data_IF_673001317315
#
_entry.id   IF_673001317315
#
_cell.length_a   1.000
_cell.length_b   1.000
_cell.length_c   1.000
_cell.angle_alpha   90.00
_cell.angle_beta   90.00
_cell.angle_gamma   90.00
#
_symmetry.space_group_name_H-M   'P 1'
#
loop_
_entity.id
_entity.type
_entity.pdbx_description
1 polymer ?
#
# COMPACT_ATOMS: atom_id res chain seq x y z
N UNK A 1 -8.47 22.63 10.62
CA UNK A 1 -7.92 22.39 11.82
C UNK A 1 -8.60 21.06 12.72
N UNK A 2 -8.20 19.83 12.85
CA UNK A 2 -9.21 19.13 13.30
C UNK A 2 -9.19 19.52 15.00
N UNK A 3 -10.03 18.97 15.82
CA UNK A 3 -9.99 19.42 17.27
C UNK A 3 -9.51 18.01 17.01
N UNK A 4 -9.12 18.12 18.46
CA UNK A 4 -8.19 17.08 19.45
C UNK A 4 -9.12 15.73 19.27
N UNK A 5 -8.61 14.49 19.60
CA UNK A 5 -9.66 13.50 19.77
C UNK A 5 -9.97 13.70 21.39
N UNK A 6 -11.71 13.21 21.55
CA UNK A 6 -12.39 13.34 22.94
C UNK A 6 -11.98 12.46 23.28
N UNK A 7 -12.33 12.14 24.78
CA UNK A 7 -11.75 11.15 25.85
C UNK A 7 -12.87 10.18 25.56
N UNK A 8 -14.15 10.25 24.97
CA UNK A 8 -14.58 8.90 24.47
C UNK A 8 -13.95 8.18 23.03
N UNK A 9 -13.34 9.54 22.03
CA UNK A 9 -12.72 8.59 21.19
C UNK A 9 -11.46 8.17 21.33
N UNK A 10 -10.83 9.00 22.52
CA UNK A 10 -9.49 8.27 22.90
C UNK A 10 -9.56 6.63 23.61
N UNK A 11 -10.85 6.56 24.23
CA UNK A 11 -11.18 4.88 24.74
C UNK A 11 -11.29 4.15 23.76
N UNK A 12 -12.12 4.58 22.46
CA UNK A 12 -12.07 3.44 21.48
C UNK A 12 -11.07 3.02 20.92
N UNK A 13 -10.13 4.31 20.71
CA UNK A 13 -8.42 4.30 20.01
C UNK A 13 -8.08 2.68 20.78
N UNK A 14 -7.87 3.05 22.54
CA UNK A 14 -7.19 2.45 23.31
C UNK A 14 -7.51 0.76 23.16
N UNK A 15 -9.38 0.48 23.16
CA UNK A 15 -9.95 -0.26 23.20
C UNK A 15 -9.62 -0.84 21.49
N UNK A 16 -9.63 -0.54 20.38
CA UNK A 16 -8.94 -0.86 18.78
C UNK A 16 -7.59 -1.17 19.33
N UNK A 17 -6.67 -0.53 19.63
CA UNK A 17 -5.02 -1.12 19.90
C UNK A 17 -5.00 -2.39 20.54
N UNK A 18 -5.71 -2.55 21.71
CA UNK A 18 -5.70 -3.65 22.74
C UNK A 18 -6.00 -4.98 22.23
N UNK A 19 -7.15 -4.55 21.31
CA UNK A 19 -7.73 -5.73 20.60
C UNK A 19 -7.12 -6.15 19.11
N UNK A 20 -6.14 -5.39 18.47
CA UNK A 20 -5.39 -5.45 17.19
C UNK A 20 -4.37 -6.14 17.31
N UNK A 21 -3.61 -5.89 18.64
CA UNK A 21 -2.50 -6.28 19.26
C UNK A 21 -2.87 -7.95 19.81
N UNK A 22 -3.88 -8.30 20.37
CA UNK A 22 -4.25 -9.33 21.03
C UNK A 22 -4.27 -10.34 19.73
N UNK A 23 -5.40 -10.24 19.05
CA UNK A 23 -5.72 -10.43 17.86
C UNK A 23 -4.39 -11.29 17.02
N UNK A 24 -3.34 -10.55 16.74
CA UNK A 24 -2.40 -10.51 16.44
C UNK A 24 -1.39 -11.47 17.12
N UNK A 25 -1.21 -11.67 18.25
CA UNK A 25 -0.83 -12.73 19.22
C UNK A 25 -1.39 -13.87 19.16
N UNK A 26 -2.34 -13.87 19.42
CA UNK A 26 -3.59 -15.32 18.64
C UNK A 26 -3.39 -15.67 17.45
N UNK A 27 -3.33 -14.86 16.47
CA UNK A 27 -2.81 -15.70 15.03
C UNK A 27 -1.67 -15.75 14.96
N UNK A 28 -0.57 -15.01 15.31
CA UNK A 28 0.75 -15.05 15.00
C UNK A 28 1.54 -16.33 15.50
N UNK A 29 0.81 -17.03 16.89
CA UNK A 29 1.12 -18.17 17.99
C UNK A 29 0.87 -19.50 16.78
N UNK A 30 -0.13 -19.29 15.75
CA UNK A 30 -1.23 -20.17 15.01
C UNK A 30 -0.28 -20.27 13.82
N UNK A 31 -0.45 -19.09 12.96
CA UNK A 31 0.29 -19.34 11.69
C UNK A 31 2.03 -19.35 11.60
N UNK A 32 3.13 -18.74 12.79
CA UNK A 32 4.17 -18.30 12.79
C UNK A 32 4.44 -17.41 11.74
N UNK A 33 3.77 -16.66 11.31
CA UNK A 33 4.14 -15.36 10.68
C UNK A 33 3.41 -14.21 11.08
N UNK A 34 4.03 -12.88 10.64
CA UNK A 34 3.86 -11.57 11.32
C UNK A 34 2.94 -10.99 10.68
N UNK A 35 1.63 -10.36 10.63
CA UNK A 35 0.41 -9.65 10.27
C UNK A 35 0.12 -8.10 10.82
N UNK A 36 0.97 -7.20 11.04
CA UNK A 36 1.08 -6.27 11.66
C UNK A 36 2.38 -5.18 10.94
N UNK A 37 1.87 -4.32 9.89
CA UNK A 37 2.82 -3.63 9.37
C UNK A 37 3.38 -2.61 10.29
N UNK A 38 2.66 -1.92 10.78
CA UNK A 38 2.95 -0.42 12.45
C UNK A 38 2.36 -0.97 13.46
N UNK A 39 3.38 -0.52 14.49
CA UNK A 39 2.69 -0.70 15.54
C UNK A 39 3.39 0.23 16.65
N UNK A 40 2.34 1.52 16.36
CA UNK A 40 2.77 2.98 16.56
C UNK A 40 2.29 3.79 17.84
N UNK A 41 0.91 2.99 17.95
CA UNK A 41 0.32 3.06 19.45
C UNK A 41 1.73 3.23 20.11
N UNK A 42 1.01 3.87 21.87
CA UNK A 42 2.04 3.83 23.16
C UNK A 42 1.86 2.65 23.78
N UNK A 43 3.02 2.58 24.33
CA UNK A 43 3.49 1.30 25.38
C UNK A 43 2.14 1.23 26.54
N UNK A 44 2.35 2.10 26.83
CA UNK A 44 1.20 2.21 28.10
C UNK A 44 -0.51 2.69 27.50
N UNK A 45 -0.64 2.28 26.33
CA UNK A 45 -1.89 1.67 25.70
C UNK A 45 -1.97 0.22 25.95
N UNK A 46 -2.48 -0.01 27.50
CA UNK A 46 -2.53 -1.35 27.97
C UNK A 46 -2.49 -2.43 26.94
N UNK A 47 -1.35 -3.34 27.01
CA UNK A 47 -1.11 -4.70 26.63
C UNK A 47 -1.05 -5.59 27.51
N UNK A 48 -2.31 -6.62 27.23
CA UNK A 48 -2.56 -7.68 28.17
C UNK A 48 -1.83 -8.83 27.05
N UNK A 49 -0.90 -9.74 27.03
CA UNK A 49 -0.56 -10.72 26.34
C UNK A 49 -1.91 -11.77 26.35
N UNK A 50 -1.94 -12.54 25.08
CA UNK A 50 -3.33 -13.23 25.37
C UNK A 50 -4.27 -13.14 25.57
N UNK A 51 -4.41 -11.86 25.55
CA UNK A 51 -6.35 -11.39 26.10
C UNK A 51 -7.09 -12.07 25.35
N UNK A 52 -7.49 -12.22 24.09
CA UNK A 52 -8.11 -13.51 23.12
C UNK A 52 -7.64 -15.04 23.92
N UNK A 53 -8.73 -15.61 24.31
CA UNK A 53 -8.48 -17.06 24.83
C UNK A 53 -8.44 -18.10 23.88
N UNK A 54 -9.78 -17.20 22.33
CA UNK A 54 -10.01 -17.84 21.42
C UNK A 54 -10.87 -16.88 20.18
N UNK A 55 -10.71 -17.10 18.79
CA UNK A 55 -11.91 -16.35 17.59
C UNK A 55 -12.77 -15.92 18.50
N UNK A 56 -13.59 -16.43 18.95
CA UNK A 56 -14.99 -16.67 19.34
C UNK A 56 -14.81 -15.24 19.97
N UNK A 57 -14.01 -15.14 21.39
CA UNK A 57 -13.77 -14.03 22.23
C UNK A 57 -13.57 -12.69 21.53
N UNK A 58 -12.62 -12.80 20.98
CA UNK A 58 -12.31 -11.47 19.54
C UNK A 58 -13.50 -11.03 18.70
N UNK A 59 -13.96 -11.94 18.08
CA UNK A 59 -15.12 -11.91 17.17
C UNK A 59 -16.05 -10.87 18.42
N UNK A 60 -16.22 -10.90 19.39
CA UNK A 60 -17.66 -10.48 20.74
C UNK A 60 -17.05 -8.99 20.70
N UNK A 61 -15.79 -9.27 20.80
CA UNK A 61 -15.06 -8.13 21.27
C UNK A 61 -15.09 -6.89 20.17
N UNK A 62 -14.34 -7.44 18.84
CA UNK A 62 -14.37 -6.11 17.80
C UNK A 62 -16.14 -5.73 17.53
N UNK A 63 -17.06 -6.77 17.60
CA UNK A 63 -18.15 -6.44 17.41
C UNK A 63 -18.67 -5.52 18.14
N UNK A 64 -18.04 -5.87 19.65
CA UNK A 64 -18.45 -4.73 20.36
C UNK A 64 -17.54 -3.00 20.14
N UNK A 65 -17.04 -2.92 20.27
CA UNK A 65 -16.19 -1.53 19.16
C UNK A 65 -16.76 -1.16 18.29
N UNK A 66 -17.55 -1.96 17.41
CA UNK A 66 -18.20 -1.70 15.71
C UNK A 66 -19.37 -1.16 16.24
N UNK A 67 -20.27 -1.50 17.16
CA UNK A 67 -21.50 -0.94 17.54
C UNK A 67 -21.41 -0.12 18.30
N UNK A 68 -20.17 0.33 19.43
CA UNK A 68 -20.43 1.61 20.26
C UNK A 68 -20.02 2.38 20.00
N UNK A 69 -18.76 2.22 18.42
CA UNK A 69 -18.25 3.78 18.41
C UNK A 69 -18.48 4.91 17.41
N UNK A 70 -18.37 6.21 18.23
CA UNK A 70 -19.46 7.14 17.31
C UNK A 70 -18.70 8.00 15.89
N UNK A 71 -19.42 6.86 14.89
CA UNK A 71 -19.06 6.74 13.62
C UNK A 71 -19.27 8.29 12.65
N UNK A 72 -20.01 9.17 13.48
CA UNK A 72 -20.28 10.57 12.67
C UNK A 72 -18.84 11.12 13.21
N UNK A 73 -17.52 11.23 14.20
CA UNK A 73 -16.65 12.03 13.75
C UNK A 73 -15.70 10.90 13.02
N UNK A 74 -14.18 12.31 12.35
CA UNK A 74 -13.54 10.87 11.19
C UNK A 74 -12.52 10.01 12.31
N UNK A 75 -12.61 9.97 13.64
CA UNK A 75 -12.23 9.25 14.55
C UNK A 75 -12.72 7.67 14.53
N UNK A 76 -14.26 8.45 15.06
CA UNK A 76 -14.81 6.68 15.36
C UNK A 76 -15.30 6.34 13.87
N UNK A 77 -15.01 6.76 12.89
CA UNK A 77 -15.59 6.43 11.53
C UNK A 77 -14.83 4.99 11.52
N UNK A 78 -12.89 5.92 11.31
CA UNK A 78 -12.06 4.73 10.88
C UNK A 78 -11.89 3.51 11.85
N UNK A 79 -12.24 3.96 13.43
CA UNK A 79 -11.71 3.00 14.34
C UNK A 79 -13.25 1.80 13.59
N UNK A 80 -14.18 2.19 13.79
CA UNK A 80 -15.46 1.14 13.01
C UNK A 80 -15.14 0.52 12.11
N UNK A 81 -14.78 1.19 10.64
CA UNK A 81 -14.30 0.24 9.89
C UNK A 81 -12.91 -0.67 10.11
N UNK A 82 -12.47 -0.27 10.78
CA UNK A 82 -10.92 -0.94 11.23
C UNK A 82 -11.59 -2.22 12.06
N UNK A 83 -12.36 -1.45 13.13
CA UNK A 83 -13.54 -3.03 13.92
C UNK A 83 -13.80 -4.04 13.25
N UNK A 84 -14.99 -3.15 12.14
CA UNK A 84 -15.57 -4.20 11.16
C UNK A 84 -14.50 -4.85 9.90
N UNK A 85 -13.41 -4.09 9.91
CA UNK A 85 -12.57 -5.00 9.31
C UNK A 85 -12.28 -6.48 9.74
N UNK A 86 -11.51 -6.04 10.99
CA UNK A 86 -11.02 -8.09 12.11
C UNK A 86 -12.07 -8.15 12.54
N UNK A 87 -13.19 -7.65 12.31
CA UNK A 87 -14.49 -8.50 12.88
C UNK A 87 -15.38 -9.37 11.21
N UNK A 88 -14.67 -9.06 10.04
CA UNK A 88 -15.02 -9.64 9.25
C UNK A 88 -14.02 -10.70 8.31
N UNK A 89 -12.42 -10.57 9.30
CA UNK A 89 -11.50 -11.40 8.61
C UNK A 89 -11.99 -12.64 10.01
N UNK A 90 -11.75 -12.39 11.27
CA UNK A 90 -12.42 -13.30 11.68
C UNK A 90 -13.64 -14.59 11.22
N UNK A 91 -14.39 -13.70 10.55
CA UNK A 91 -15.84 -14.56 10.44
C UNK A 91 -15.61 -15.11 8.80
N UNK A 92 -14.37 -14.87 8.09
CA UNK A 92 -13.94 -15.80 6.98
C UNK A 92 -12.98 -16.65 7.26
N UNK A 93 -12.54 -16.30 8.34
CA UNK A 93 -11.75 -17.80 8.99
C UNK A 93 -12.28 -18.58 9.63
N UNK A 94 -13.47 -18.22 10.11
CA UNK A 94 -14.79 -19.16 10.73
C UNK A 94 -15.16 -20.47 9.50
N UNK A 95 -15.20 -19.41 8.44
CA UNK A 95 -16.09 -20.01 7.52
C UNK A 95 -16.13 -19.35 6.25
N UNK A 96 -15.25 -20.11 5.18
CA UNK A 96 -14.55 -19.75 4.03
C UNK A 96 -15.98 -19.95 3.14
N UNK A 97 -16.91 -20.57 3.41
CA UNK A 97 -17.93 -20.23 2.35
C UNK A 97 -18.92 -18.92 2.23
N UNK A 98 -18.31 -17.96 3.42
CA UNK A 98 -19.22 -16.84 4.00
C UNK A 98 -18.18 -16.10 2.32
N UNK A 99 -16.84 -16.10 1.97
CA UNK A 99 -15.60 -15.68 1.51
C UNK A 99 -16.64 -14.94 -0.16
N UNK A 100 -17.12 -14.03 -0.12
CA UNK A 100 -17.53 -13.38 -1.25
C UNK A 100 -16.76 -12.48 -1.69
N UNK A 101 -15.77 -12.59 -2.68
CA UNK A 101 -14.49 -11.58 -2.79
C UNK A 101 -15.01 -9.94 -2.54
N UNK A 102 -15.64 -9.45 -3.02
CA UNK A 102 -16.50 -8.48 -2.97
C UNK A 102 -16.85 -7.81 -2.19
N UNK A 103 -17.58 -8.70 -1.10
CA UNK A 103 -17.98 -8.57 0.20
C UNK A 103 -16.99 -8.30 0.87
N UNK A 104 -15.51 -9.59 0.89
CA UNK A 104 -14.48 -9.04 1.76
C UNK A 104 -13.76 -7.85 1.43
N UNK A 105 -13.58 -7.39 0.01
CA UNK A 105 -12.63 -6.52 0.16
C UNK A 105 -13.49 -4.90 0.91
N UNK A 106 -14.92 -5.10 0.21
CA UNK A 106 -15.72 -3.98 1.14
C UNK A 106 -15.28 -3.92 2.66
N UNK A 107 -15.36 -5.07 3.15
CA UNK A 107 -15.28 -5.22 5.11
C UNK A 107 -14.39 -4.94 5.36
N UNK A 108 -13.17 -5.07 4.71
CA UNK A 108 -11.76 -5.24 5.23
C UNK A 108 -11.00 -4.01 4.71
N UNK A 109 -11.32 -3.76 3.27
CA UNK A 109 -10.56 -2.43 2.72
C UNK A 109 -11.14 -1.27 2.77
N UNK A 110 -12.53 -1.56 2.99
CA UNK A 110 -13.29 -0.49 3.04
C UNK A 110 -14.25 -0.12 1.61
N UNK A 111 -13.69 -0.39 0.87
CA UNK A 111 -14.25 -0.39 -0.93
C UNK A 111 -15.03 -1.33 -1.61
N UNK A 112 -15.74 -1.45 -3.02
CA UNK A 112 -16.10 -2.08 -3.77
C UNK A 112 -15.15 -2.72 -4.48
N UNK A 113 -14.50 -3.58 -4.70
CA UNK A 113 -13.98 -3.98 -5.98
C UNK A 113 -14.75 -3.67 -7.41
N UNK A 114 -13.66 -3.13 -8.25
CA UNK A 114 -14.26 -3.18 -9.48
C UNK A 114 -13.01 -3.05 -10.70
N UNK A 115 -13.70 -3.55 -12.19
CA UNK A 115 -13.03 -3.71 -12.91
C UNK A 115 -12.50 -2.16 -13.18
N UNK A 116 -11.34 -2.17 -13.44
CA UNK A 116 -10.65 -1.16 -14.41
C UNK A 116 -10.70 -0.98 -15.48
N UNK A 117 -11.56 -0.02 -16.28
CA UNK A 117 -11.80 0.36 -17.79
C UNK A 117 -10.68 -0.12 -18.76
N UNK A 118 -11.14 -1.37 -20.15
CA UNK A 118 -10.12 -1.58 -20.54
C UNK A 118 -9.31 -0.89 -21.12
N UNK A 119 -9.74 0.46 -21.19
CA UNK A 119 -8.68 1.77 -21.41
C UNK A 119 -7.79 1.73 -21.49
N UNK A 120 -8.11 1.77 -19.81
CA UNK A 120 -7.04 2.54 -18.74
C UNK A 120 -6.05 1.64 -18.42
N UNK A 121 -6.22 0.02 -19.08
CA UNK A 121 -5.13 -1.00 -18.92
C UNK A 121 -3.98 -0.77 -20.42
N UNK A 122 -4.64 -0.70 -21.52
CA UNK A 122 -4.58 -0.55 -22.51
C UNK A 122 -3.28 1.25 -22.50
N UNK A 123 -3.89 1.82 -22.09
CA UNK A 123 -3.18 3.15 -21.47
C UNK A 123 -2.37 3.03 -20.99
N UNK A 124 -2.13 2.50 -20.03
CA UNK A 124 -0.92 1.78 -19.37
C UNK A 124 0.04 0.81 -19.55
N UNK A 125 -0.44 0.27 -20.57
CA UNK A 125 0.53 -0.58 -21.20
C UNK A 125 1.20 -0.28 -22.48
N UNK A 126 0.65 1.12 -23.44
CA UNK A 126 1.37 1.61 -24.15
C UNK A 126 2.25 3.01 -23.36
N UNK A 127 1.56 3.77 -21.96
CA UNK A 127 2.84 4.76 -21.43
C UNK A 127 3.94 3.70 -21.70
N UNK A 128 4.31 2.39 -20.94
CA UNK A 128 5.11 1.28 -20.74
C UNK A 128 5.92 1.24 -21.99
N UNK A 129 5.27 0.65 -22.90
CA UNK A 129 5.72 0.56 -24.04
C UNK A 129 6.16 1.49 -24.95
N UNK A 130 5.75 3.04 -24.69
CA UNK A 130 6.75 4.62 -25.41
C UNK A 130 7.64 4.66 -24.68
N UNK A 131 7.80 4.16 -23.15
CA UNK A 131 9.15 4.30 -22.17
C UNK A 131 10.14 3.10 -23.03
N UNK A 132 10.11 2.11 -23.56
CA UNK A 132 10.65 1.20 -23.46
C UNK A 132 11.18 1.54 -25.50
N UNK A 133 10.27 2.13 -26.07
CA UNK A 133 10.83 2.29 -27.34
C UNK A 133 11.23 3.57 -27.47
N UNK A 134 11.31 4.19 -26.84
CA UNK A 134 11.78 5.66 -26.99
C UNK A 134 13.08 5.99 -26.20
N UNK A 135 13.39 5.43 -24.93
CA UNK A 135 14.81 5.18 -24.06
C UNK A 135 15.33 4.33 -24.18
N UNK A 136 14.51 2.85 -24.97
CA UNK A 136 15.79 1.96 -24.75
C UNK A 136 15.70 1.57 -26.13
N UNK A 137 14.93 1.23 -27.19
CA UNK A 137 14.84 1.24 -28.86
C UNK A 137 15.06 -0.31 -28.54
N UNK A 138 14.05 -0.56 -27.88
CA UNK A 138 13.46 -1.98 -27.61
C UNK A 138 11.85 -2.09 -28.25
N UNK A 139 11.27 -3.00 -28.66
CA UNK A 139 10.15 -3.40 -29.32
C UNK A 139 9.63 -4.08 -27.76
N UNK A 140 7.76 -3.63 -27.38
CA UNK A 140 7.76 -4.21 -26.33
C UNK A 140 6.74 -5.52 -26.40
N UNK A 141 7.80 -6.42 -26.52
CA UNK A 141 7.34 -8.17 -27.04
C UNK A 141 8.30 -8.83 -25.39
N UNK A 142 8.23 -10.50 -25.86
CA UNK A 142 9.27 -10.86 -24.60
C UNK A 142 10.73 -10.84 -25.02
N UNK A 143 11.16 -10.71 -26.14
CA UNK A 143 12.28 -10.51 -26.87
C UNK A 143 12.80 -9.32 -26.58
N UNK A 144 12.15 -8.42 -26.82
CA UNK A 144 12.51 -6.61 -26.12
C UNK A 144 13.04 -6.86 -24.35
N UNK A 145 12.01 -7.19 -23.85
CA UNK A 145 12.02 -7.24 -22.37
C UNK A 145 13.37 -8.50 -22.26
N UNK A 146 13.62 -9.19 -22.76
CA UNK A 146 14.84 -10.13 -22.37
C UNK A 146 15.77 -9.61 -22.94
N UNK A 147 15.99 -8.67 -23.78
CA UNK A 147 17.36 -7.69 -24.02
C UNK A 147 17.59 -6.66 -22.68
N UNK A 148 16.56 -6.24 -22.58
CA UNK A 148 16.31 -5.04 -21.35
C UNK A 148 16.98 -5.73 -20.60
N UNK A 149 16.82 -6.85 -19.72
CA UNK A 149 17.23 -7.40 -18.28
C UNK A 149 18.25 -8.34 -18.59
N UNK A 150 18.68 -8.63 -19.69
CA UNK A 150 20.17 -9.06 -20.26
C UNK A 150 21.26 -7.27 -20.15
N UNK A 151 20.70 -6.37 -20.29
CA UNK A 151 21.25 -5.20 -20.28
C UNK A 151 21.71 -4.81 -18.79
N UNK A 152 20.13 -4.58 -18.50
CA UNK A 152 20.15 -3.93 -17.11
C UNK A 152 19.87 -4.82 -15.68
N UNK A 153 20.39 -6.10 -15.79
CA UNK A 153 20.63 -6.70 -14.50
C UNK A 153 21.98 -6.48 -13.54
N UNK A 154 20.64 -6.86 -12.10
CA UNK A 154 21.48 -6.34 -10.92
C UNK A 154 22.59 -7.47 -10.87
N UNK A 155 23.47 -7.04 -9.96
CA UNK A 155 23.95 -8.60 -9.13
C UNK A 155 23.73 -8.22 -7.77
N UNK A 156 22.97 -8.98 -6.72
CA UNK A 156 22.52 -8.50 -5.27
C UNK A 156 23.14 -8.08 -4.93
N UNK A 157 24.76 -7.39 -4.64
CA UNK A 157 25.46 -6.62 -4.37
C UNK A 157 25.38 -5.59 -4.71
N UNK A 158 25.04 -5.16 -6.23
CA UNK A 158 24.36 -3.59 -7.11
C UNK A 158 23.39 -3.60 -6.61
N UNK A 159 22.20 -4.08 -6.38
CA UNK A 159 20.97 -3.96 -5.83
C UNK A 159 21.05 -3.25 -4.47
N UNK A 160 21.66 -4.08 -3.44
CA UNK A 160 21.94 -3.78 -2.32
C UNK A 160 22.52 -1.84 -2.34
N UNK A 161 23.85 -1.75 -2.94
CA UNK A 161 24.54 -0.48 -3.20
C UNK A 161 23.44 0.30 -3.68
N UNK A 162 22.82 0.17 -4.68
CA UNK A 162 21.90 1.36 -5.18
C UNK A 162 20.42 1.19 -3.98
N UNK A 163 19.97 0.12 -3.12
CA UNK A 163 19.27 0.66 -2.13
C UNK A 163 19.45 1.61 -1.07
N UNK A 164 21.05 1.64 -0.75
CA UNK A 164 21.40 1.89 0.17
C UNK A 164 21.94 3.48 -0.15
N UNK A 165 22.22 3.46 -1.55
CA UNK A 165 22.23 5.21 -1.94
C UNK A 165 21.09 5.79 -1.74
N UNK A 166 20.14 5.32 -2.85
CA UNK A 166 18.13 5.55 -2.39
C UNK A 166 17.91 6.28 -0.95
N UNK A 167 18.14 5.03 0.05
CA UNK A 167 17.65 5.77 1.02
C UNK A 167 18.51 6.98 1.49
N UNK A 168 19.48 7.41 1.35
CA UNK A 168 19.91 8.75 1.67
C UNK A 168 19.75 9.81 1.11
N UNK A 169 19.46 9.46 -0.71
CA UNK A 169 19.48 10.52 -1.41
C UNK A 169 17.47 10.91 -2.10
N UNK A 170 17.23 9.66 -2.06
CA UNK A 170 15.62 9.76 -2.21
C UNK A 170 15.00 10.40 -0.84
N UNK A 171 14.93 9.48 -0.20
CA UNK A 171 14.34 10.05 1.65
C UNK A 171 14.36 11.43 1.67
N UNK A 172 15.39 11.91 1.79
CA UNK A 172 16.13 13.16 2.24
C UNK A 172 15.25 14.18 0.75
N UNK A 173 15.26 14.20 0.26
CA UNK A 173 14.46 14.72 -1.10
C UNK A 173 12.78 14.46 -1.07
N UNK A 174 12.72 12.94 -1.12
CA UNK A 174 10.93 13.45 -0.60
C UNK A 174 10.44 13.76 0.73
N UNK A 175 11.09 13.81 1.82
CA UNK A 175 10.74 14.25 3.25
C UNK A 175 10.69 15.95 2.49
N UNK A 176 12.15 16.60 1.48
CA UNK A 176 11.75 17.72 1.16
C UNK A 176 10.52 18.13 0.48
N UNK A 177 10.41 17.59 -0.63
CA UNK A 177 9.42 18.03 -1.70
C UNK A 177 7.85 17.60 -1.38
N UNK A 178 7.43 16.82 -0.42
CA UNK A 178 6.60 16.65 0.27
C UNK A 178 5.87 17.60 1.56
N UNK A 179 7.43 18.08 2.14
CA UNK A 179 7.06 19.35 3.08
C UNK A 179 6.76 18.37 4.60
N UNK A 180 7.45 17.26 4.93
CA UNK A 180 7.36 16.70 6.08
C UNK A 180 8.13 17.02 6.48
N UNK A 181 7.98 17.31 8.47
CA UNK A 181 9.08 17.44 9.39
C UNK A 181 9.68 16.04 9.81
N UNK A 182 9.05 14.80 9.25
CA UNK A 182 9.89 14.14 9.77
C UNK A 182 10.74 13.43 9.11
N UNK A 183 11.94 13.13 9.70
CA UNK A 183 12.89 12.11 8.89
C UNK A 183 12.95 10.67 9.54
N UNK A 184 12.96 9.69 8.56
CA UNK A 184 12.89 8.24 9.29
C UNK A 184 14.28 7.59 9.24
N UNK A 185 13.86 7.10 10.86
CA UNK A 185 15.58 6.22 10.61
C UNK A 185 15.33 4.77 10.61
N UNK A 186 15.98 4.75 9.11
CA UNK A 186 15.32 2.87 8.90
C UNK A 186 16.68 2.41 8.83
N UNK A 187 16.45 1.19 9.99
CA UNK A 187 17.17 -0.35 10.17
C UNK A 187 17.19 -1.04 8.72
N UNK A 188 17.77 -0.59 7.94
CA UNK A 188 18.03 -1.52 6.49
C UNK A 188 18.56 -3.14 7.24
N UNK A 189 18.06 -3.95 6.67
CA UNK A 189 18.49 -5.45 6.30
C UNK A 189 18.33 -6.06 5.04
N UNK A 190 19.00 -6.88 4.99
CA UNK A 190 19.37 -8.00 3.99
C UNK A 190 18.88 -9.44 4.53
N UNK A 191 17.60 -9.89 3.71
CA UNK A 191 17.37 -11.02 3.56
C UNK A 191 17.81 -12.17 2.73
N UNK A 192 17.63 -13.34 2.58
CA UNK A 192 18.09 -14.43 1.83
C UNK A 192 16.57 -15.24 2.13
N UNK A 193 15.29 -14.70 2.32
CA UNK A 193 13.96 -15.89 2.16
C UNK A 193 13.46 -16.13 1.23
N UNK A 194 12.67 -17.05 0.71
CA UNK A 194 12.20 -18.17 -0.55
C UNK A 194 10.94 -17.34 -0.55
N UNK A 195 10.67 -16.21 -0.71
CA UNK A 195 9.55 -15.31 -0.55
C UNK A 195 9.72 -14.36 -2.00
N UNK A 196 8.59 -13.94 -2.60
CA UNK A 196 8.55 -12.97 -3.54
C UNK A 196 8.78 -11.80 -3.71
N UNK A 197 8.18 -11.07 -2.22
CA UNK A 197 8.46 -9.73 -2.03
C UNK A 197 10.20 -9.42 -2.20
N UNK A 198 9.78 -8.56 -2.78
CA UNK A 198 11.42 -7.90 -2.79
C UNK A 198 11.63 -6.92 -2.01
N UNK A 199 10.90 -5.63 -1.12
CA UNK A 199 11.12 -5.11 -0.14
C UNK A 199 9.95 -5.27 1.11
N UNK A 200 10.10 -5.06 1.85
CA UNK A 200 8.78 -5.40 3.27
C UNK A 200 9.55 -4.25 3.77
N UNK A 201 8.40 -3.39 4.91
CA UNK A 201 8.72 -2.18 5.62
C UNK A 201 7.51 -2.63 7.06
N UNK A 202 8.71 -2.39 8.51
CA UNK A 202 7.87 -2.94 9.60
C UNK A 202 8.18 -1.77 10.16
N UNK A 203 7.36 -1.29 11.60
CA UNK A 203 7.70 -0.10 12.55
C UNK A 203 7.10 -0.37 13.61
N UNK A 204 7.77 0.36 14.73
CA UNK A 204 7.21 0.14 15.98
C UNK A 204 7.66 1.70 16.47
N UNK A 205 7.33 1.77 18.06
CA UNK A 205 7.75 2.85 18.82
C UNK A 205 9.09 3.88 18.29
N UNK A 206 9.84 2.59 18.32
CA UNK A 206 11.59 2.69 18.44
C UNK A 206 12.23 2.47 17.29
N UNK A 207 11.89 1.89 16.65
CA UNK A 207 12.79 1.61 14.80
C UNK A 207 11.60 1.63 14.22
N UNK A 208 12.09 2.05 12.64
CA UNK A 208 11.86 1.45 11.35
C UNK A 208 12.77 0.81 11.14
N UNK A 209 11.92 -0.49 10.70
CA UNK A 209 12.67 -1.70 10.03
C UNK A 209 12.13 -1.60 8.44
N UNK A 210 13.53 -1.80 7.67
CA UNK A 210 13.32 -1.68 5.68
C UNK A 210 14.05 -3.27 5.77
N UNK A 211 13.21 -4.32 5.28
CA UNK A 211 13.84 -5.73 4.90
C UNK A 211 14.36 -5.50 3.06
N UNK A 212 15.14 -5.87 2.87
CA UNK A 212 15.11 -6.66 0.86
C UNK A 212 15.20 -7.39 0.75
N UNK A 213 14.82 -8.21 0.10
CA UNK A 213 14.90 -10.02 -0.08
C UNK A 213 15.78 -10.37 -1.68
N UNK A 214 17.00 -10.44 -1.34
CA UNK A 214 17.75 -11.09 -2.56
C UNK A 214 17.99 -12.14 -3.16
N UNK A 215 16.43 -13.23 -2.64
CA UNK A 215 16.80 -14.36 -3.22
C UNK A 215 16.55 -14.61 -4.44
N UNK A 216 17.06 -15.88 -4.99
CA UNK A 216 17.26 -16.07 -6.46
C UNK A 216 15.82 -15.81 -7.10
N UNK A 217 15.09 -16.70 -6.39
CA UNK A 217 13.71 -15.99 -6.99
C UNK A 217 13.16 -14.78 -7.76
N UNK A 218 13.34 -13.80 -6.87
CA UNK A 218 13.59 -12.52 -7.54
C UNK A 218 14.76 -12.09 -8.20
N UNK A 219 15.70 -12.97 -9.03
CA UNK A 219 16.78 -12.29 -9.69
C UNK A 219 16.24 -11.82 -11.26
N UNK A 220 14.70 -12.06 -11.64
CA UNK A 220 14.38 -11.64 -12.68
C UNK A 220 13.80 -10.24 -11.93
N UNK A 221 13.52 -9.62 -11.07
CA UNK A 221 13.85 -8.00 -10.65
C UNK A 221 14.30 -7.21 -9.91
N UNK A 222 15.54 -7.87 -9.86
CA UNK A 222 16.62 -6.99 -9.93
C UNK A 222 17.10 -6.43 -11.15
N UNK A 223 16.68 -5.24 -11.32
CA UNK A 223 17.08 -4.61 -12.71
C UNK A 223 17.44 -3.07 -12.03
N UNK A 224 17.82 -2.75 -13.11
CA UNK A 224 18.12 -0.86 -13.05
C UNK A 224 16.87 -0.40 -12.82
N UNK A 225 16.74 0.95 -11.54
CA UNK A 225 15.95 1.74 -11.64
C UNK A 225 14.83 0.62 -10.67
N UNK A 226 14.65 -0.69 -10.48
CA UNK A 226 13.74 -1.11 -9.08
C UNK A 226 14.46 -0.83 -8.04
N UNK A 227 15.76 -0.73 -7.67
CA UNK A 227 15.97 -0.37 -6.35
C UNK A 227 15.59 0.66 -5.33
N UNK A 228 15.57 1.64 -6.42
CA UNK A 228 15.56 3.34 -6.21
C UNK A 228 14.34 3.31 -6.17
N UNK A 229 13.11 2.53 -6.81
CA UNK A 229 11.56 2.72 -7.06
C UNK A 229 11.25 1.90 -5.38
N UNK A 230 11.92 0.74 -5.14
CA UNK A 230 11.60 -0.06 -4.11
C UNK A 230 12.17 0.52 -3.11
N UNK A 231 13.34 1.30 -2.81
CA UNK A 231 13.54 2.48 -1.76
C UNK A 231 12.63 3.38 -1.56
N UNK A 232 12.34 4.06 -2.29
CA UNK A 232 11.13 5.13 -2.55
C UNK A 232 9.75 4.78 -2.18
N UNK A 233 9.61 3.26 -2.23
CA UNK A 233 7.71 2.30 -1.96
C UNK A 233 7.92 2.42 -0.39
N UNK A 234 8.84 1.45 0.14
CA UNK A 234 9.20 1.14 1.41
C UNK A 234 9.98 2.36 1.92
N UNK A 235 11.55 2.79 2.09
CA UNK A 235 11.98 3.25 2.91
C UNK A 235 11.21 5.07 2.69
N UNK A 236 10.55 5.29 1.41
CA UNK A 236 10.68 6.64 1.22
C UNK A 236 9.00 6.99 2.01
N UNK A 237 7.85 6.33 1.14
CA UNK A 237 6.45 6.57 1.49
C UNK A 237 6.02 6.23 2.60
N UNK A 238 6.46 4.47 2.80
CA UNK A 238 5.63 3.95 3.80
C UNK A 238 6.78 4.33 5.26
N UNK A 239 7.91 4.71 4.81
CA UNK A 239 9.11 5.31 6.39
C UNK A 239 8.52 6.85 6.74
N UNK A 240 8.33 7.55 6.08
CA UNK A 240 7.35 9.02 6.06
C UNK A 240 6.46 8.84 6.51
N UNK A 241 5.31 7.84 6.31
CA UNK A 241 4.16 7.72 6.88
C UNK A 241 4.48 6.90 8.63
N UNK A 242 5.43 6.14 8.76
CA UNK A 242 5.33 5.63 9.73
C UNK A 242 5.91 6.41 11.00
N UNK A 243 6.83 7.58 10.41
CA UNK A 243 7.55 8.62 11.13
C UNK A 243 6.31 9.36 11.89
N UNK A 244 5.77 10.02 10.70
CA UNK A 244 4.51 11.41 10.80
C UNK A 244 3.82 10.71 11.72
N UNK A 245 2.64 9.35 11.32
CA UNK A 245 2.40 8.89 12.41
C UNK A 245 2.59 8.83 13.85
N UNK A 246 3.70 8.33 14.16
CA UNK A 246 4.59 8.44 15.13
C UNK A 246 3.89 9.62 15.86
N UNK A 247 5.00 11.14 15.56
CA UNK A 247 5.14 11.63 16.00
C UNK A 247 3.64 12.57 15.97
N UNK A 248 3.03 12.11 15.61
CA UNK A 248 1.40 12.77 15.56
C UNK A 248 0.44 12.48 16.92
N UNK A 249 0.55 11.25 16.70
CA UNK A 249 0.06 10.13 17.97
C UNK A 249 1.22 11.01 19.28
N UNK A 250 2.03 10.88 19.35
CA UNK A 250 2.72 11.43 20.62
C UNK A 250 2.39 12.85 20.76
N UNK A 251 2.08 13.92 20.07
CA UNK A 251 1.57 15.03 19.95
C UNK A 251 0.47 15.26 20.74
N UNK A 252 -0.39 14.09 20.14
CA UNK A 252 -1.89 14.19 20.24
C UNK A 252 -2.88 14.81 19.57
N UNK A 253 -1.80 15.25 18.19
CA UNK A 253 -3.13 15.56 16.85
C UNK A 253 -3.49 14.35 16.39
N UNK A 254 -3.24 13.18 16.57
CA UNK A 254 -3.77 11.94 16.04
C UNK A 254 -4.44 11.19 17.03
N UNK A 255 -5.64 10.33 16.98
CA UNK A 255 -6.10 9.68 18.04
C UNK A 255 -4.91 7.84 17.78
N UNK A 256 -4.12 7.69 18.88
CA UNK A 256 -3.11 6.68 18.45
C UNK A 256 -3.77 5.26 18.15
N UNK A 257 -4.89 5.08 18.45
CA UNK A 257 -5.26 4.02 17.78
C UNK A 257 -6.04 4.22 16.46
N UNK A 258 -5.46 5.11 15.44
CA UNK A 258 -5.55 4.87 13.96
C UNK A 258 -3.89 4.51 13.48
N UNK A 259 -3.21 4.41 14.53
CA UNK A 259 -1.58 4.65 13.88
C UNK A 259 -0.98 3.24 13.87
N UNK A 260 -2.05 2.19 14.62
CA UNK A 260 -2.07 0.87 14.42
C UNK A 260 -2.57 0.29 13.31
N UNK A 261 -1.78 0.09 12.44
CA UNK A 261 -1.56 -0.45 11.07
C UNK A 261 -1.31 -1.57 10.83
N UNK A 262 -2.41 -2.41 10.33
CA UNK A 262 -2.49 -3.79 10.18
C UNK A 262 -2.96 -4.52 9.12
N UNK A 263 -2.38 -6.24 8.90
CA UNK A 263 -2.98 -6.79 7.81
C UNK A 263 -4.11 -7.36 8.24
N UNK A 264 -5.03 -7.61 7.05
CA UNK A 264 -5.30 -6.34 6.46
C UNK A 264 -6.09 -5.00 7.13
N UNK A 265 -6.05 -4.02 6.55
CA UNK A 265 -6.52 -2.50 7.06
C UNK A 265 -6.92 -1.64 6.26
N UNK A 266 -8.22 -1.03 6.42
CA UNK A 266 -8.29 -0.03 5.63
C UNK A 266 -8.05 1.23 5.13
N UNK A 267 -6.73 1.78 5.87
CA UNK A 267 -5.76 2.10 5.17
C UNK A 267 -5.05 2.12 4.60
N UNK A 268 -4.46 0.23 4.20
CA UNK A 268 -3.68 0.10 3.10
C UNK A 268 -4.26 0.70 1.89
N UNK A 269 -5.21 0.98 1.20
CA UNK A 269 -5.69 1.24 -0.28
C UNK A 269 -5.16 2.64 0.19
N UNK A 270 -4.82 3.42 0.99
CA UNK A 270 -4.27 4.64 0.74
C UNK A 270 -2.84 4.58 0.99
N UNK A 271 -2.20 3.95 1.87
CA UNK A 271 -0.70 3.81 2.12
C UNK A 271 -0.20 3.10 0.87
N UNK A 272 -0.89 2.05 0.01
CA UNK A 272 -0.58 1.60 -1.31
C UNK A 272 0.03 2.28 -2.01
N UNK A 273 -1.11 3.16 -2.68
CA UNK A 273 -1.49 3.77 -3.70
C UNK A 273 -0.52 5.11 -3.31
N UNK A 274 -0.25 5.46 -2.69
CA UNK A 274 0.45 6.74 -1.89
C UNK A 274 2.12 6.48 -2.66
N UNK A 275 2.62 5.10 -2.06
CA UNK A 275 3.89 4.56 -2.00
C UNK A 275 4.11 4.15 -3.48
N UNK A 276 3.22 3.47 -4.30
CA UNK A 276 3.63 3.29 -5.35
C UNK A 276 2.98 4.42 -6.42
N UNK A 277 2.74 5.31 -6.32
CA UNK A 277 2.62 6.34 -7.21
C UNK A 277 3.52 8.05 -6.37
N UNK A 278 4.30 7.97 -5.00
CA UNK A 278 4.52 9.01 -4.86
C UNK A 278 5.61 9.89 -6.20
N UNK A 279 6.07 9.22 -6.80
CA UNK A 279 7.24 10.30 -7.68
C UNK A 279 6.44 10.67 -9.04
N UNK A 280 5.05 10.02 -9.44
CA UNK A 280 4.24 10.45 -10.37
C UNK A 280 3.02 11.90 -9.61
N UNK A 281 2.77 12.19 -8.45
CA UNK A 281 2.28 12.86 -8.11
C UNK A 281 3.35 13.78 -7.95
N UNK A 282 4.45 13.68 -7.20
CA UNK A 282 5.89 14.79 -6.89
C UNK A 282 7.06 14.13 -7.80
N UNK A 283 6.84 14.69 -9.44
CA UNK A 283 8.16 14.01 -10.20
C UNK A 283 9.25 14.78 -9.46
N UNK A 284 9.37 16.03 -9.13
CA UNK A 284 10.05 16.34 -8.78
C UNK A 284 11.24 15.53 -7.88
N UNK A 285 10.62 14.50 -6.99
CA UNK A 285 11.74 13.81 -6.07
C UNK A 285 13.16 12.94 -6.84
N UNK A 286 12.35 12.90 -8.43
CA UNK A 286 13.65 12.02 -8.80
C UNK A 286 14.15 12.82 -9.98
N UNK A 287 14.15 14.16 -9.50
CA UNK A 287 14.53 15.42 -10.53
C UNK A 287 16.29 15.25 -10.27
N UNK A 288 16.80 15.12 -9.46
CA UNK A 288 18.29 15.03 -9.42
C UNK A 288 19.19 14.01 -9.43
N UNK A 289 18.12 12.77 -9.84
CA UNK A 289 19.02 11.63 -10.49
C UNK A 289 19.37 12.02 -11.50
N UNK A 290 20.88 11.08 -11.89
CA UNK A 290 20.97 10.98 -13.48
C UNK A 290 20.21 10.42 -14.52
N UNK A 291 20.02 10.92 -15.53
CA UNK A 291 19.11 11.16 -16.52
C UNK A 291 18.50 9.06 -16.97
N UNK A 292 19.83 8.50 -16.88
CA UNK A 292 19.76 6.61 -17.05
C UNK A 292 18.79 5.81 -15.86
N UNK A 293 19.42 7.20 -14.58
CA UNK A 293 18.73 6.48 -13.27
C UNK A 293 16.79 6.73 -13.27
N UNK A 294 17.47 7.90 -13.58
CA UNK A 294 15.41 8.13 -13.72
C UNK A 294 14.83 7.65 -14.24
N UNK A 295 15.23 7.34 -15.83
CA UNK A 295 14.44 7.03 -16.65
C UNK A 295 14.47 5.34 -16.42
N UNK A 296 15.26 4.22 -15.96
CA UNK A 296 15.04 2.92 -15.61
C UNK A 296 13.92 3.18 -14.22
N UNK A 297 14.07 4.07 -13.45
CA UNK A 297 13.21 4.21 -11.98
C UNK A 297 11.64 4.59 -12.83
N UNK A 298 11.53 5.44 -13.58
CA UNK A 298 10.04 5.69 -14.16
C UNK A 298 9.69 4.37 -14.40
N UNK A 299 10.75 3.65 -15.52
CA UNK A 299 9.81 2.51 -16.06
C UNK A 299 9.49 1.77 -15.11
N UNK A 300 9.76 1.63 -14.12
CA UNK A 300 10.02 0.57 -12.87
C UNK A 300 8.50 1.00 -12.44
N UNK A 301 8.30 2.05 -11.90
CA UNK A 301 7.31 3.08 -11.13
C UNK A 301 5.56 2.41 -12.54
N UNK A 302 6.38 2.38 -13.58
CA UNK A 302 5.07 2.81 -14.73
C UNK A 302 4.84 0.96 -14.73
N UNK A 303 5.38 -0.03 -15.01
CA UNK A 303 5.56 -1.21 -15.37
C UNK A 303 4.90 -1.96 -13.97
N UNK A 304 5.01 -1.65 -12.78
CA UNK A 304 4.73 -1.55 -11.63
C UNK A 304 3.07 -1.49 -11.15
N UNK A 305 2.67 0.02 -12.06
CA UNK A 305 1.04 0.37 -11.60
C UNK A 305 1.05 -0.72 -13.17
N UNK A 306 1.41 -0.93 -14.00
CA UNK A 306 0.62 -1.86 -15.46
C UNK A 306 0.44 -3.42 -14.32
N UNK A 307 1.50 -3.74 -13.88
CA UNK A 307 1.01 -5.19 -13.04
C UNK A 307 0.09 -4.94 -12.20
N UNK A 308 -0.06 -3.82 -11.15
CA UNK A 308 -1.33 -4.12 -10.39
C UNK A 308 -2.59 -3.64 -10.61
N UNK A 309 -2.35 -2.83 -11.91
CA UNK A 309 -3.67 -2.94 -12.76
C UNK A 309 -4.38 -4.32 -13.47
N UNK A 310 -3.40 -5.06 -14.06
CA UNK A 310 -3.94 -6.13 -14.89
C UNK A 310 -4.05 -7.26 -13.88
N UNK A 311 -3.17 -7.43 -12.71
CA UNK A 311 -3.72 -8.41 -11.79
C UNK A 311 -4.70 -8.01 -11.02
N UNK A 312 -5.57 -6.96 -10.85
CA UNK A 312 -6.88 -6.44 -9.91
C UNK A 312 -7.72 -6.92 -11.27
N UNK A 313 -7.71 -6.82 -12.34
CA UNK A 313 -8.72 -6.81 -13.35
C UNK A 313 -8.27 -8.64 -13.29
N UNK A 314 -7.48 -9.16 -13.30
CA UNK A 314 -7.70 -10.93 -13.41
C UNK A 314 -7.98 -11.13 -12.40
N UNK A 315 -8.17 -10.85 -10.97
CA UNK A 315 -8.09 -11.33 -9.87
C UNK A 315 -9.93 -11.36 -9.80
N UNK A 316 -10.56 -10.00 -10.20
CA UNK A 316 -11.96 -9.59 -10.37
C UNK A 316 -12.51 -10.80 -11.22
N UNK A 317 -12.10 -10.54 -12.73
CA UNK A 317 -12.47 -11.65 -13.55
C UNK A 317 -12.63 -12.71 -13.27
N UNK A 318 -11.59 -13.77 -12.43
CA UNK A 318 -11.47 -14.93 -12.04
C UNK A 318 -12.85 -15.26 -10.77
N UNK A 319 -12.78 -14.17 -10.03
CA UNK A 319 -13.70 -14.48 -8.72
C UNK A 319 -15.19 -13.62 -8.77
N UNK A 320 -14.97 -12.80 -9.15
CA UNK A 320 -16.23 -12.26 -9.69
C UNK A 320 -17.13 -12.57 -11.23
N UNK A 321 -16.22 -12.45 -12.03
CA UNK A 321 -16.97 -12.54 -13.54
C UNK A 321 -17.07 -13.72 -14.13
N UNK A 322 -16.13 -15.13 -12.98
CA UNK A 322 -15.98 -16.29 -13.68
C UNK A 322 -15.32 -16.73 -14.77
N UNK A 323 -14.93 -16.18 -15.35
CA UNK A 323 -14.02 -15.83 -16.39
C UNK A 323 -12.56 -16.88 -16.52
N UNK A 324 -13.14 -17.94 -17.60
CA UNK A 324 -11.84 -19.01 -17.28
C UNK A 324 -10.21 -18.54 -17.31
N UNK A 325 -9.54 -19.64 -16.79
CA UNK A 325 -8.48 -19.02 -16.28
C UNK A 325 -7.10 -18.42 -17.40
N UNK A 326 -7.20 -19.85 -18.21
CA UNK A 326 -6.28 -19.58 -19.75
C UNK A 326 -6.86 -18.56 -20.67
N UNK A 327 -8.36 -17.73 -20.24
CA UNK A 327 -8.47 -16.79 -21.12
C UNK A 327 -7.76 -15.51 -20.18
N UNK A 328 -7.79 -15.56 -19.20
CA UNK A 328 -7.26 -14.13 -18.14
C UNK A 328 -5.46 -14.36 -18.13
N UNK A 329 -5.29 -15.69 -18.34
CA UNK A 329 -3.98 -16.22 -18.68
C UNK A 329 -3.45 -15.75 -19.88
N UNK A 330 -4.06 -16.00 -20.24
CA UNK A 330 -3.39 -15.04 -22.18
C UNK A 330 -3.50 -13.70 -22.20
N UNK A 331 -4.10 -12.94 -21.34
CA UNK A 331 -4.46 -11.46 -21.49
C UNK A 331 -3.41 -11.11 -20.92
N UNK A 332 -3.19 -11.45 -19.66
CA UNK A 332 -2.06 -10.82 -18.75
C UNK A 332 -0.65 -11.46 -19.63
N UNK A 333 -0.20 -12.36 -20.51
CA UNK A 333 0.56 -12.36 -20.99
C UNK A 333 0.77 -11.76 -22.35
N UNK A 334 0.37 -11.13 -22.52
CA UNK A 334 -0.05 -9.72 -24.04
C UNK A 334 -0.08 -8.41 -23.06
N UNK A 335 -0.42 -8.53 -21.90
CA UNK A 335 0.19 -7.42 -21.54
C UNK A 335 1.22 -6.98 -20.60
N UNK A 336 1.55 -8.54 -20.04
CA UNK A 336 2.92 -8.56 -19.28
C UNK A 336 3.85 -9.23 -19.82
N UNK A 337 4.28 -9.10 -21.38
CA UNK A 337 4.78 -10.24 -22.30
C UNK A 337 6.42 -10.54 -21.58
N UNK A 338 6.69 -10.02 -20.45
CA UNK A 338 8.13 -10.31 -19.71
C UNK A 338 7.96 -11.26 -18.67
N UNK A 339 6.65 -11.48 -18.17
CA UNK A 339 6.71 -12.47 -17.04
C UNK A 339 6.52 -13.85 -17.58
N UNK A 340 6.93 -14.92 -17.30
CA UNK A 340 6.77 -16.32 -17.28
C UNK A 340 5.35 -16.72 -17.17
N UNK A 341 4.88 -17.89 -18.39
CA UNK A 341 3.50 -18.34 -17.55
C UNK A 341 3.55 -18.76 -16.66
N UNK A 342 4.20 -19.49 -16.03
CA UNK A 342 3.94 -20.37 -14.65
C UNK A 342 3.78 -19.56 -13.24
N UNK A 343 4.90 -18.35 -13.32
CA UNK A 343 4.57 -17.11 -12.81
C UNK A 343 3.33 -16.51 -12.74
N UNK A 344 3.00 -16.26 -13.67
CA UNK A 344 1.29 -15.75 -13.93
C UNK A 344 0.47 -16.48 -13.56
N UNK A 345 0.83 -18.03 -14.01
CA UNK A 345 -0.37 -19.06 -13.59
C UNK A 345 -0.09 -18.97 -11.45
N UNK A 346 1.39 -18.94 -11.27
CA UNK A 346 1.45 -19.17 -9.28
C UNK A 346 1.03 -17.58 -8.62
N UNK A 347 1.07 -16.72 -9.20
CA UNK A 347 0.31 -15.34 -8.77
C UNK A 347 -1.42 -15.32 -9.24
N UNK A 348 -1.86 -16.24 -10.05
CA UNK A 348 -3.38 -16.54 -9.97
C UNK A 348 -3.75 -17.25 -8.95
N UNK A 349 -2.76 -18.41 -8.82
CA UNK A 349 -3.12 -18.91 -7.57
C UNK A 349 -3.26 -18.84 -6.46
N UNK A 350 -2.37 -18.11 -5.65
CA UNK A 350 -2.41 -17.26 -4.55
C UNK A 350 -3.26 -16.16 -4.46
N UNK A 351 -3.65 -15.64 -5.01
CA UNK A 351 -4.87 -14.26 -5.43
C UNK A 351 -5.95 -14.99 -5.61
N UNK A 352 -6.48 -15.96 -5.36
CA UNK A 352 -7.43 -16.92 -5.51
C UNK A 352 -8.05 -18.30 -4.34
N UNK A 353 -6.57 -18.05 -3.47
CA UNK A 353 -6.32 -19.24 -2.99
C UNK A 353 -7.52 -18.32 -1.80
N UNK A 354 -8.41 -19.11 -1.58
CA UNK A 354 -9.13 -18.81 -0.31
C UNK A 354 -8.68 -19.09 1.15
N UNK A 355 -7.56 -20.09 1.09
CA UNK A 355 -6.62 -20.99 2.40
C UNK A 355 -5.53 -19.62 2.83
N UNK A 356 -5.20 -18.53 2.05
CA UNK A 356 -4.55 -17.09 2.19
C UNK A 356 -5.07 -15.99 1.99
N UNK A 357 -5.79 -15.70 2.83
CA UNK A 357 -6.83 -14.22 2.77
C UNK A 357 -5.91 -13.38 2.81
N UNK A 358 -5.32 -13.19 3.27
CA UNK A 358 -3.77 -12.15 3.24
C UNK A 358 -3.66 -11.73 2.19
N UNK A 359 -3.05 -12.62 1.04
CA UNK A 359 -2.69 -12.78 -0.49
C UNK A 359 -4.08 -12.36 -1.67
N UNK A 360 -5.01 -12.74 -0.55
CA UNK A 360 -6.17 -12.04 -1.57
C UNK A 360 -6.78 -10.65 -1.25
N UNK A 361 -6.49 -9.85 0.08
CA UNK A 361 -6.74 -8.70 0.08
C UNK A 361 -5.71 -7.71 -0.45
N UNK A 362 -4.55 -7.90 -0.66
CA UNK A 362 -3.36 -7.03 -0.83
C UNK A 362 -3.35 -6.74 -2.29
N UNK A 363 -3.41 -7.63 -3.63
CA UNK A 363 -3.21 -7.10 -4.66
C UNK A 363 -4.42 -6.10 -5.29
N UNK A 364 -5.37 -6.18 -4.69
CA UNK A 364 -6.57 -5.25 -5.71
C UNK A 364 -6.40 -4.28 -4.76
N UNK A 365 -6.01 -3.46 -3.70
CA UNK A 365 -5.61 -2.69 -3.11
C UNK A 365 -4.11 -1.90 -3.76
N UNK A 366 -3.96 -2.45 -4.17
CA UNK A 366 -2.62 -1.80 -5.12
C UNK A 366 -3.13 -1.19 -6.22
N UNK A 367 -3.69 -2.14 -6.74
CA UNK A 367 -4.63 -2.00 -8.38
C UNK A 367 -5.27 -0.75 -8.35
N UNK A 368 -6.73 -0.75 -7.11
CA UNK A 368 -7.41 0.00 -7.09
C UNK A 368 -7.10 1.39 -6.75
N UNK A 369 -6.36 1.59 -5.71
CA UNK A 369 -5.62 2.54 -5.52
C UNK A 369 -5.03 3.01 -6.01
N UNK A 370 -3.72 2.77 -6.66
CA UNK A 370 -3.19 3.28 -7.57
C UNK A 370 -3.89 3.54 -8.83
N UNK A 371 -5.06 3.42 -9.09
CA UNK A 371 -6.00 3.62 -10.50
C UNK A 371 -6.29 4.74 -9.99
N UNK A 372 -7.19 4.61 -8.52
CA UNK A 372 -7.29 6.11 -7.86
C UNK A 372 -6.75 7.21 -8.41
N UNK A 373 -5.73 6.93 -7.90
CA UNK A 373 -4.36 8.12 -7.68
C UNK A 373 -3.95 8.66 -9.12
N UNK A 374 -3.54 8.07 -10.22
CA UNK A 374 -3.64 8.35 -11.56
C UNK A 374 -4.57 9.04 -11.87
N UNK A 375 -5.80 9.11 -11.67
CA UNK A 375 -7.28 10.00 -12.20
C UNK A 375 -7.57 10.73 -11.12
N UNK A 376 -6.98 10.87 -10.02
CA UNK A 376 -7.91 11.78 -9.58
C UNK A 376 -6.73 13.10 -8.36
N UNK A 377 -5.38 12.48 -8.39
CA UNK A 377 -4.75 13.04 -7.65
C UNK A 377 -3.31 14.04 -8.41
N UNK A 378 -2.86 12.29 -9.16
CA UNK A 378 -2.36 13.11 -10.19
C UNK A 378 -2.39 14.24 -11.22
N UNK A 379 -3.49 14.87 -11.41
CA UNK A 379 -3.96 15.77 -12.08
C UNK A 379 -4.42 16.69 -11.40
N UNK A 380 -4.34 16.34 -10.08
CA UNK A 380 -4.64 18.11 -8.98
C UNK A 380 -3.68 18.98 -9.57
N UNK A 381 -3.85 20.60 -9.01
CA UNK A 381 -2.66 21.76 -8.97
C UNK A 381 -1.71 21.43 -7.76
N UNK A 382 -0.30 22.11 -8.05
CA UNK A 382 0.55 21.33 -6.88
C UNK A 382 0.48 22.48 -5.49
N UNK A 383 -0.38 22.95 -5.49
CA UNK A 383 -0.73 23.50 -4.19
C UNK A 383 -1.91 22.48 -3.82
N UNK A 384 -2.98 21.64 -4.51
CA UNK A 384 -4.10 20.99 -3.82
C UNK A 384 -3.08 19.15 -3.47
N UNK A 385 -1.97 18.95 -4.16
CA UNK A 385 -1.29 18.00 -4.01
C UNK A 385 -0.22 18.05 -2.85
N UNK A 386 0.11 19.39 -2.37
CA UNK A 386 0.20 19.87 -1.07
C UNK A 386 -0.30 19.58 -0.77
N UNK A 387 -1.59 20.17 0.07
CA UNK A 387 -2.59 20.19 0.98
C UNK A 387 -2.96 18.22 1.14
N UNK A 388 -3.25 18.03 0.17
CA UNK A 388 -2.96 16.21 -0.47
C UNK A 388 -2.15 15.57 0.52
N UNK A 389 -0.62 15.86 0.22
CA UNK A 389 0.25 15.13 0.98
C UNK A 389 0.13 15.38 2.19
N UNK A 390 0.12 16.39 2.76
CA UNK A 390 -0.04 16.74 4.17
C UNK A 390 -1.01 16.25 4.87
N UNK A 391 -2.00 16.30 4.02
CA UNK A 391 -2.91 15.58 5.18
C UNK A 391 -2.90 13.26 5.02
N UNK A 392 -2.58 13.29 4.02
CA UNK A 392 -2.66 11.70 4.08
C UNK A 392 -0.95 11.23 5.12
N UNK A 393 0.10 12.45 5.78
CA UNK A 393 0.99 12.15 6.16
C UNK A 393 0.81 12.20 7.63
N UNK A 394 -0.48 13.44 7.94
CA UNK A 394 -1.18 13.48 9.44
C UNK A 394 -1.61 12.54 9.78
N UNK A 395 -2.82 11.60 9.09
CA UNK A 395 -3.10 10.52 9.80
C UNK A 395 -3.50 9.23 8.87
N UNK A 396 -3.56 8.24 9.09
CA UNK A 396 -4.71 7.09 8.15
C UNK A 396 -5.62 7.57 8.07
N UNK A 397 -6.57 6.61 6.69
CA UNK A 397 -7.47 7.31 6.58
C UNK A 397 -7.97 6.76 5.29
N UNK A 398 -9.77 6.06 6.12
CA UNK A 398 -10.55 5.32 5.74
C UNK A 398 -10.62 5.60 3.63
N UNK A 399 -10.66 4.72 2.70
CA UNK A 399 -10.93 5.28 1.28
C UNK A 399 -12.13 6.42 1.38
N UNK A 400 -13.07 6.26 1.99
CA UNK A 400 -13.90 7.53 1.67
C UNK A 400 -13.79 8.80 2.51
N UNK A 401 -13.12 8.50 3.35
CA UNK A 401 -12.18 10.17 3.91
C UNK A 401 -11.25 10.47 2.77
N UNK A 402 -10.71 9.91 2.54
CA UNK A 402 -9.67 10.08 1.07
C UNK A 402 -10.32 10.74 -0.22
N UNK A 403 -11.36 10.15 -0.13
CA UNK A 403 -12.69 10.43 -1.64
C UNK A 403 -13.24 11.69 -1.44
N UNK A 404 -13.80 11.61 -0.47
CA UNK A 404 -14.31 13.12 0.33
C UNK A 404 -13.51 13.92 0.69
N UNK A 405 -11.51 13.87 0.85
CA UNK A 405 -10.94 15.31 1.00
C UNK A 405 -10.47 15.32 -0.09
N UNK A 406 -10.63 14.49 -1.36
CA UNK A 406 -10.37 14.68 -2.69
C UNK A 406 -11.34 16.02 -3.57
N UNK A 407 -12.47 15.28 -2.79
CA UNK A 407 -14.09 16.45 -3.55
C UNK A 407 -13.84 17.34 -3.00
N UNK A 408 -13.81 17.38 -2.02
CA UNK A 408 -13.16 18.95 -0.87
C UNK A 408 -12.15 19.99 -1.67
N UNK A 409 -10.78 19.46 -2.16
CA UNK A 409 -9.68 19.84 -2.58
C UNK A 409 -10.16 20.61 -3.93
N UNK A 410 -11.01 19.76 -4.66
CA UNK A 410 -11.42 20.13 -5.66
C UNK A 410 -12.35 21.06 -5.71
N UNK A 411 -13.43 20.69 -5.01
CA UNK A 411 -14.99 21.87 -4.96
C UNK A 411 -13.94 23.34 -4.55
N UNK A 412 -13.19 23.60 -3.72
CA UNK A 412 -12.83 24.70 -3.22
C UNK A 412 -12.35 25.71 -4.22
N UNK A 413 -12.38 25.33 -5.41
CA UNK A 413 -11.71 25.97 -6.53
C UNK A 413 -13.45 26.49 -7.41
N UNK A 414 -14.12 26.47 -6.59
CA UNK A 414 -15.42 27.85 -6.55
C UNK A 414 -15.12 28.63 -5.76
N UNK A 415 -14.40 28.93 -4.66
CA UNK A 415 -14.50 29.97 -3.84
C UNK A 415 -13.22 30.80 -3.55
N UNK A 416 -12.33 30.78 -4.94
CA UNK A 416 -11.08 31.87 -5.16
C UNK A 416 -12.08 33.13 -5.36
N UNK A 417 -12.65 33.99 -5.04
CA UNK A 417 -12.73 35.49 -5.29
C UNK A 417 -12.36 35.92 -3.86
N UNK A 418 -12.34 35.49 -2.65
CA UNK A 418 -12.10 36.21 -1.64
C UNK A 418 -10.93 35.95 -0.96
N UNK A 419 -10.02 36.54 -1.60
CA UNK A 419 -8.82 37.05 -1.53
C UNK A 419 -8.02 38.37 -2.54
N UNK A 420 -8.76 38.70 -2.95
CA UNK A 420 -8.98 40.15 -3.33
C UNK A 420 -9.65 41.14 -2.99
N UNK A 421 -9.66 41.78 -1.99
CA UNK A 421 -10.40 43.02 -1.80
C UNK A 421 -10.07 43.27 -0.36
#
# INVERSE_FOLDING_TARGET
MTERPTELELQFGKDLVRGARALHDLESKRSGQEVIDFRLAPREWVYEPNYFPNRTEARKYFKRISDDVLRDTPDGEYIGEKADGFLAELEFLADPSLDQFEERMRRMAGYYPRLIPRHEVEGAKEDVANIFRERYGLKFDRAGWTNFFNQNRLSPSQFKREIQMSEREIITQLVRVVGSRSHPRIRMQEVDLPEYWVGWISANQDEVEFKYNINTINSERLYRGAPIRVGLHEGGAHGIHAQSFLDNAREGSVNPGRVETTVPGVENWLMEAWASRVSKVHPSVLSHLPAEARNATELSVDLQYLTDIALTNAQYELLVSRRKRELVTADLQNLLPHEPKGRIELVLDQMTNLSRPDRMFYLPVYGDGSYFFRKEIEPLSEVQKQAFTAEIHRQPMTPKQVKEFVTRLTSSNHRSNLMAS
#
